data_IF_753977514032
#
_entry.id   IF_753977514032
#
_cell.length_a   1.000
_cell.length_b   1.000
_cell.length_c   1.000
_cell.angle_alpha   90.00
_cell.angle_beta   90.00
_cell.angle_gamma   90.00
#
_symmetry.space_group_name_H-M   'P 1'
#
loop_
_entity.id
_entity.type
_entity.pdbx_description
1 polymer ?
#
# COMPACT_ATOMS: atom_id res chain seq x y z
N UNK A 1 44.21 12.45 -13.75
CA UNK A 1 43.03 12.06 -13.97
C UNK A 1 42.20 11.97 -14.52
N UNK A 2 42.02 11.68 -15.55
CA UNK A 2 40.78 11.70 -16.63
C UNK A 2 39.52 12.34 -15.70
N UNK A 3 39.51 13.80 -16.45
CA UNK A 3 37.78 14.83 -16.56
C UNK A 3 36.99 13.58 -16.88
N UNK A 4 35.98 13.29 -15.94
CA UNK A 4 34.90 12.31 -16.98
C UNK A 4 33.71 13.28 -18.02
N UNK A 5 33.71 12.86 -19.31
CA UNK A 5 33.50 13.41 -20.24
C UNK A 5 31.47 13.98 -19.74
N UNK A 6 30.97 14.95 -20.50
CA UNK A 6 29.87 15.51 -20.25
C UNK A 6 28.97 14.22 -20.72
N UNK A 7 29.14 13.29 -21.34
CA UNK A 7 27.96 12.20 -21.62
C UNK A 7 28.22 11.25 -20.33
N UNK A 8 29.42 10.62 -19.45
CA UNK A 8 29.23 10.02 -18.22
C UNK A 8 28.23 10.68 -17.91
N UNK A 9 28.39 12.26 -17.31
CA UNK A 9 27.83 12.75 -16.20
C UNK A 9 26.37 12.47 -16.78
N UNK A 10 25.95 12.77 -17.85
CA UNK A 10 24.41 12.72 -18.48
C UNK A 10 23.99 11.34 -18.22
N UNK A 11 25.05 9.91 -18.38
CA UNK A 11 24.51 8.87 -17.94
C UNK A 11 24.49 8.40 -16.61
N UNK A 12 25.28 9.20 -15.78
CA UNK A 12 24.83 8.76 -14.34
C UNK A 12 23.70 9.52 -13.71
N UNK A 13 23.95 10.71 -14.34
CA UNK A 13 22.12 11.60 -14.07
C UNK A 13 21.26 10.29 -14.18
N UNK A 14 21.58 9.85 -15.44
CA UNK A 14 20.35 8.71 -16.05
C UNK A 14 20.11 7.75 -15.10
N UNK A 15 21.19 6.80 -14.48
CA UNK A 15 21.32 6.06 -13.74
C UNK A 15 20.78 6.88 -12.37
N UNK A 16 20.63 7.77 -11.56
CA UNK A 16 20.29 8.48 -10.49
C UNK A 16 18.80 8.33 -10.71
N UNK A 17 17.84 8.46 -11.75
CA UNK A 17 16.64 9.29 -12.13
C UNK A 17 15.96 7.44 -12.30
N UNK A 18 16.52 7.16 -12.49
CA UNK A 18 16.16 5.56 -12.50
C UNK A 18 16.28 4.52 -11.21
N UNK A 19 16.58 4.85 -10.63
CA UNK A 19 16.93 4.45 -9.20
C UNK A 19 15.87 5.32 -8.42
N UNK A 20 15.75 6.25 -8.44
CA UNK A 20 14.30 7.04 -7.86
C UNK A 20 12.93 6.24 -8.04
N UNK A 21 13.04 6.06 -9.41
CA UNK A 21 11.49 5.17 -10.31
C UNK A 21 11.53 3.57 -9.18
N UNK A 22 12.54 3.15 -9.24
CA UNK A 22 12.59 1.60 -8.76
C UNK A 22 12.29 1.73 -7.49
N UNK A 23 12.94 2.19 -6.88
CA UNK A 23 12.51 2.73 -4.76
C UNK A 23 11.48 2.84 -4.85
N UNK A 24 10.89 4.28 -5.48
CA UNK A 24 8.72 4.37 -5.84
C UNK A 24 8.49 2.90 -5.94
N UNK A 25 8.91 2.60 -6.88
CA UNK A 25 7.91 1.09 -6.99
C UNK A 25 7.94 -0.22 -5.73
N UNK A 26 9.10 -0.36 -5.58
CA UNK A 26 9.48 -1.19 -4.89
C UNK A 26 8.80 -0.88 -3.13
N UNK A 27 8.87 0.36 -3.10
CA UNK A 27 8.24 0.61 -1.53
C UNK A 27 6.65 0.50 -1.65
N UNK A 28 6.16 0.65 -2.76
CA UNK A 28 4.85 0.48 -3.28
C UNK A 28 4.30 -0.94 -3.43
N UNK A 29 5.00 -1.66 -3.52
CA UNK A 29 4.81 -3.27 -3.61
C UNK A 29 4.99 -3.86 -2.24
N UNK A 30 5.71 -3.38 -1.34
CA UNK A 30 6.14 -3.84 -0.33
C UNK A 30 5.48 -3.85 0.84
N UNK A 31 4.74 -2.16 0.58
CA UNK A 31 3.82 -1.51 1.27
C UNK A 31 2.41 -3.00 1.24
N UNK A 32 1.86 -3.20 -0.18
CA UNK A 32 0.77 -3.61 -0.78
C UNK A 32 1.03 -5.62 0.34
N UNK A 33 2.37 -6.01 -0.09
CA UNK A 33 2.90 -7.25 0.74
C UNK A 33 2.51 -7.50 1.87
N UNK A 34 2.88 -6.55 3.07
CA UNK A 34 3.00 -6.83 3.69
C UNK A 34 1.47 -6.50 4.43
N UNK A 35 0.66 -5.32 4.06
CA UNK A 35 -0.51 -5.39 3.93
C UNK A 35 -1.31 -6.65 4.02
N UNK A 36 -1.08 -7.44 2.99
CA UNK A 36 -1.62 -8.68 2.28
C UNK A 36 -1.15 -9.67 3.35
N UNK A 37 0.01 -9.72 4.12
CA UNK A 37 0.86 -10.52 4.67
C UNK A 37 -0.35 -9.90 6.45
N UNK A 38 -0.60 -9.00 6.88
CA UNK A 38 -1.33 -8.65 8.16
C UNK A 38 -2.56 -9.16 7.81
N UNK A 39 -3.50 -9.12 6.90
CA UNK A 39 -4.82 -9.87 6.63
C UNK A 39 -4.35 -11.17 6.42
N UNK A 40 -3.83 -12.17 6.29
CA UNK A 40 -3.43 -13.21 6.04
C UNK A 40 -3.01 -13.78 7.06
N UNK A 41 -2.13 -13.01 7.88
CA UNK A 41 -2.54 -13.69 9.70
C UNK A 41 -3.23 -13.40 10.52
N UNK A 42 -4.62 -12.34 10.16
CA UNK A 42 -5.60 -12.14 10.81
C UNK A 42 -6.90 -13.05 10.36
N UNK A 43 -6.61 -14.04 9.30
CA UNK A 43 -7.40 -14.75 9.12
C UNK A 43 -7.01 -16.09 9.73
N UNK A 44 -5.79 -16.26 9.91
CA UNK A 44 -5.02 -17.47 10.77
C UNK A 44 -5.55 -17.48 12.18
N UNK A 45 -5.71 -16.18 12.72
CA UNK A 45 -6.03 -15.65 13.85
C UNK A 45 -7.24 -15.94 14.09
N UNK A 46 -7.91 -15.89 13.60
CA UNK A 46 -9.67 -16.58 13.44
C UNK A 46 -9.62 -17.43 13.69
N UNK A 47 -8.96 -18.55 12.71
CA UNK A 47 -8.94 -20.02 12.60
C UNK A 47 -8.58 -20.35 14.18
N UNK A 48 -7.55 -19.69 14.97
CA UNK A 48 -7.51 -20.14 16.02
C UNK A 48 -8.29 -19.53 16.93
N UNK A 49 -8.73 -18.50 17.09
CA UNK A 49 -9.91 -18.07 17.62
C UNK A 49 -10.96 -19.08 17.68
N UNK A 50 -11.12 -19.59 16.59
CA UNK A 50 -12.31 -20.57 16.43
C UNK A 50 -12.33 -21.85 16.89
N UNK A 51 -11.24 -22.11 17.30
CA UNK A 51 -11.05 -23.69 17.49
C UNK A 51 -10.35 -23.45 18.83
N UNK A 52 -9.95 -22.23 19.71
CA UNK A 52 -9.88 -22.53 20.83
C UNK A 52 -10.96 -22.09 21.85
N UNK A 53 -12.22 -21.29 21.36
CA UNK A 53 -13.50 -20.86 22.16
C UNK A 53 -14.22 -22.18 21.49
N UNK A 54 -15.31 -22.94 22.75
CA UNK A 54 -16.51 -23.06 22.89
C UNK A 54 -17.72 -22.75 21.94
N UNK A 55 -18.44 -23.12 20.67
CA UNK A 55 -19.54 -22.62 20.09
C UNK A 55 -20.56 -22.47 20.56
N UNK A 56 -20.53 -21.16 21.29
CA UNK A 56 -21.43 -20.65 22.41
C UNK A 56 -21.54 -18.95 22.38
N UNK A 57 -22.59 -18.16 22.54
CA UNK A 57 -22.36 -17.17 22.95
C UNK A 57 -21.79 -16.63 23.91
N UNK A 58 -20.99 -15.38 23.25
CA UNK A 58 -19.52 -14.92 23.81
C UNK A 58 -18.59 -14.87 23.23
N UNK A 59 -18.14 -16.07 22.57
CA UNK A 59 -17.11 -16.37 21.15
C UNK A 59 -16.88 -15.47 20.65
N UNK A 60 -15.31 -15.20 20.93
CA UNK A 60 -14.76 -14.16 19.70
C UNK A 60 -14.25 -14.79 18.23
N UNK A 61 -14.03 -13.24 17.58
CA UNK A 61 -13.94 -13.68 16.28
C UNK A 61 -13.10 -12.48 15.17
N UNK A 62 -12.59 -12.51 14.26
CA UNK A 62 -12.11 -11.66 13.26
C UNK A 62 -13.39 -11.55 12.12
N UNK A 63 -13.87 -10.25 11.79
CA UNK A 63 -14.60 -10.57 10.74
C UNK A 63 -14.40 -9.04 9.65
N UNK A 64 -14.33 -9.32 8.34
CA UNK A 64 -14.02 -7.71 7.17
C UNK A 64 -15.22 -7.51 7.43
N UNK A 65 -15.58 -6.46 8.45
CA UNK A 65 -16.84 -5.46 7.71
C UNK A 65 -16.87 -4.32 6.92
N UNK A 66 -17.69 -4.05 6.09
CA UNK A 66 -18.08 -2.61 5.70
C UNK A 66 -18.71 -1.60 6.78
N UNK A 67 -17.81 -0.94 6.37
CA UNK A 67 -18.16 0.32 7.99
C UNK A 67 -19.12 1.54 7.14
N UNK A 68 -18.50 1.90 6.17
CA UNK A 68 -19.23 3.78 5.76
C UNK A 68 -19.44 3.73 4.30
N UNK A 69 -17.71 3.13 3.85
CA UNK A 69 -18.15 3.10 2.10
C UNK A 69 -17.86 1.77 1.36
N UNK A 70 -18.57 1.44 0.40
CA UNK A 70 -18.66 0.72 -0.53
C UNK A 70 -17.62 -0.24 -0.69
N UNK A 71 -16.36 0.38 -0.95
CA UNK A 71 -15.15 0.00 -1.61
C UNK A 71 -14.46 -0.27 -0.27
N UNK A 72 -14.50 0.00 0.91
CA UNK A 72 -14.05 -0.63 1.80
C UNK A 72 -14.26 -1.30 3.31
N UNK A 73 -13.26 -2.55 3.28
CA UNK A 73 -13.67 -3.73 4.25
C UNK A 73 -12.65 -3.72 4.71
N UNK A 74 -12.85 -3.85 6.17
CA UNK A 74 -11.70 -3.83 7.35
C UNK A 74 -12.36 -5.15 8.51
N UNK A 75 -10.80 -5.54 8.99
CA UNK A 75 -10.61 -6.21 9.60
C UNK A 75 -11.66 -5.97 10.76
N UNK A 76 -12.47 -6.11 11.83
CA UNK A 76 -13.28 -6.10 13.03
C UNK A 76 -12.77 -7.56 14.35
N UNK A 77 -12.43 -7.36 15.38
CA UNK A 77 -13.00 -8.33 16.47
C UNK A 77 -14.59 -7.87 16.53
N UNK A 78 -15.30 -9.09 16.53
CA UNK A 78 -16.57 -9.60 16.86
C UNK A 78 -17.09 -10.29 17.98
N UNK A 79 -18.23 -10.08 18.84
CA UNK A 79 -18.42 -11.41 19.51
C UNK A 79 -19.65 -11.76 19.03
N UNK A 80 -19.98 -13.27 19.05
CA UNK A 80 -21.16 -14.23 18.65
C UNK A 80 -22.48 -14.12 19.70
N UNK A 81 -23.01 -13.67 19.57
CA UNK A 81 -24.58 -13.77 20.16
C UNK A 81 -25.14 -14.40 19.37
N UNK A 82 -25.97 -15.69 20.52
CA UNK A 82 -26.62 -16.50 19.80
C UNK A 82 -27.83 -15.93 20.00
N UNK A 83 -29.29 -15.78 19.45
CA UNK A 83 -30.11 -15.56 19.47
C UNK A 83 -31.01 -16.59 19.93
N UNK A 84 -32.56 -16.48 20.57
CA UNK A 84 -33.52 -17.18 20.79
C UNK A 84 -33.89 -18.43 19.63
N UNK A 85 -33.79 -18.21 18.31
CA UNK A 85 -33.47 -18.82 17.66
C UNK A 85 -32.22 -20.26 17.18
N UNK A 86 -31.53 -19.65 17.92
CA UNK A 86 -30.15 -20.55 18.01
C UNK A 86 -29.26 -19.98 16.56
N UNK A 87 -29.38 -18.82 16.34
CA UNK A 87 -28.51 -18.84 14.96
C UNK A 87 -27.67 -17.68 15.85
N UNK A 88 -26.54 -17.74 15.23
CA UNK A 88 -25.13 -16.68 15.71
C UNK A 88 -25.14 -15.36 15.04
N UNK A 89 -25.11 -14.35 15.64
CA UNK A 89 -24.47 -13.08 14.84
C UNK A 89 -23.84 -12.29 15.78
N UNK A 90 -23.02 -11.27 14.97
CA UNK A 90 -21.64 -10.88 15.35
C UNK A 90 -22.34 -9.40 15.71
N UNK A 91 -21.64 -9.01 16.68
CA UNK A 91 -21.24 -7.67 17.55
C UNK A 91 -19.81 -7.35 17.49
N UNK A 92 -19.69 -6.35 16.84
CA UNK A 92 -18.58 -5.41 16.99
C UNK A 92 -18.15 -4.70 18.63
N UNK A 93 -16.72 -5.36 18.94
CA UNK A 93 -16.10 -5.20 19.79
C UNK A 93 -15.26 -3.83 19.75
N UNK A 94 -15.86 -3.22 20.82
CA UNK A 94 -14.80 -1.89 21.43
C UNK A 94 -14.25 -1.78 22.38
N UNK A 95 -12.94 -1.40 22.32
CA UNK A 95 -12.30 -1.31 23.64
C UNK A 95 -11.07 -2.25 24.35
N UNK A 96 -10.81 -2.55 25.40
CA UNK A 96 -9.73 -3.41 25.40
C UNK A 96 -9.75 -5.16 25.32
N UNK A 97 -9.75 -5.44 24.00
CA UNK A 97 -10.46 -6.82 23.87
C UNK A 97 -9.94 -7.96 24.45
N UNK A 98 -8.40 -7.79 24.97
CA UNK A 98 -8.04 -8.87 26.14
C UNK A 98 -9.14 -9.09 27.25
N UNK A 99 -9.94 -7.70 27.80
CA UNK A 99 -10.80 -7.64 28.48
C UNK A 99 -12.32 -8.72 28.69
N UNK A 100 -12.24 -8.86 26.95
CA UNK A 100 -13.26 -9.73 26.67
C UNK A 100 -13.55 -11.46 26.72
N UNK A 101 -12.09 -11.46 26.74
CA UNK A 101 -11.98 -13.29 26.99
C UNK A 101 -12.22 -13.71 27.69
N UNK A 102 -13.64 -14.48 27.68
CA UNK A 102 -13.85 -15.05 28.88
C UNK A 102 -13.30 -16.17 29.53
N UNK A 103 -12.86 -16.16 30.69
CA UNK A 103 -12.27 -17.50 31.75
C UNK A 103 -13.12 -17.98 32.67
N UNK A 104 -13.98 -18.05 32.35
CA UNK A 104 -15.57 -18.99 33.26
C UNK A 104 -15.48 -20.15 32.22
N UNK A 105 -16.37 -21.25 33.44
CA UNK A 105 -17.49 -21.87 32.20
C UNK A 105 -16.54 -23.06 31.65
N UNK A 106 -17.02 -23.34 30.34
CA UNK A 106 -16.28 -24.22 29.22
C UNK A 106 -15.24 -23.10 28.40
N UNK A 107 -15.12 -21.51 28.31
CA UNK A 107 -14.42 -21.14 28.09
C UNK A 107 -12.69 -20.97 28.63
N UNK A 108 -12.39 -21.41 30.27
CA UNK A 108 -11.40 -21.61 31.03
C UNK A 108 -10.63 -22.55 30.48
N UNK A 109 -10.47 -23.62 29.73
CA UNK A 109 -10.16 -24.27 28.76
C UNK A 109 -8.98 -23.72 28.09
N UNK A 110 -9.25 -23.12 27.43
CA UNK A 110 -8.62 -22.79 26.34
C UNK A 110 -8.32 -20.73 26.42
N UNK A 111 -8.65 -20.30 27.87
CA UNK A 111 -8.45 -18.90 28.09
C UNK A 111 -7.27 -18.49 27.84
N UNK A 112 -6.75 -18.97 28.08
CA UNK A 112 -4.92 -18.23 27.84
C UNK A 112 -4.56 -18.03 26.33
N UNK A 113 -4.58 -19.03 26.18
CA UNK A 113 -4.37 -19.60 24.18
C UNK A 113 -5.39 -18.07 23.62
N UNK A 114 -6.48 -18.10 23.83
CA UNK A 114 -7.59 -17.17 23.61
C UNK A 114 -7.27 -15.38 23.63
N UNK A 115 -6.74 -15.45 24.91
CA UNK A 115 -6.66 -14.19 25.40
C UNK A 115 -4.78 -14.09 24.53
N UNK A 116 -3.63 -14.68 24.60
CA UNK A 116 -2.51 -14.21 23.61
C UNK A 116 -3.09 -14.04 22.13
N UNK A 117 -4.07 -15.17 21.68
CA UNK A 117 -4.35 -14.77 20.28
C UNK A 117 -4.84 -13.48 19.92
N UNK A 118 -5.33 -12.71 21.04
CA UNK A 118 -6.16 -11.88 21.00
C UNK A 118 -4.93 -10.55 21.44
N UNK A 119 -4.05 -10.32 21.78
CA UNK A 119 -3.59 -10.00 21.90
C UNK A 119 -2.24 -9.87 20.67
N UNK A 120 -2.43 -10.82 19.64
CA UNK A 120 -1.63 -10.66 18.24
C UNK A 120 -2.92 -9.89 17.66
N UNK A 121 -3.56 -10.14 17.50
CA UNK A 121 -5.00 -9.38 16.66
C UNK A 121 -4.75 -8.32 17.05
N UNK A 122 -5.07 -7.73 18.48
CA UNK A 122 -4.49 -5.94 18.42
C UNK A 122 -3.71 -5.87 17.89
N UNK A 123 -2.60 -6.40 18.02
CA UNK A 123 -1.25 -5.59 17.15
C UNK A 123 -1.05 -5.72 15.79
N UNK A 124 -2.11 -6.55 15.37
CA UNK A 124 -2.14 -6.50 13.68
C UNK A 124 -3.19 -5.60 13.01
N UNK A 125 -4.15 -5.67 14.15
CA UNK A 125 -5.18 -4.36 13.83
C UNK A 125 -4.58 -2.78 13.84
N UNK A 126 -3.28 -2.48 14.54
CA UNK A 126 -2.35 -1.61 14.71
C UNK A 126 -1.78 -1.49 14.09
N UNK A 127 -1.35 -2.95 13.50
CA UNK A 127 -0.53 -2.91 12.25
C UNK A 127 -0.97 -2.25 10.88
N UNK A 128 -2.27 -3.24 10.36
CA UNK A 128 -3.01 -2.36 9.28
C UNK A 128 -3.31 -1.49 9.22
N UNK A 129 -3.63 -1.19 10.81
CA UNK A 129 -4.01 1.01 10.33
C UNK A 129 -3.16 1.65 9.88
N UNK A 130 -2.28 1.26 10.32
CA UNK A 130 -0.79 2.61 10.44
C UNK A 130 -0.26 2.41 8.95
N UNK A 131 -0.09 1.04 8.26
CA UNK A 131 0.07 0.28 6.53
C UNK A 131 -1.02 1.18 5.91
N UNK A 132 -2.77 1.12 6.33
CA UNK A 132 -3.38 1.92 5.83
C UNK A 132 -3.66 3.30 5.17
N UNK A 133 -2.90 4.03 6.37
CA UNK A 133 -3.02 5.66 6.60
C UNK A 133 -2.05 5.41 5.77
N UNK A 134 -0.66 5.09 5.46
CA UNK A 134 0.56 5.34 4.51
C UNK A 134 0.26 5.22 3.31
N UNK A 135 -0.78 3.81 2.82
CA UNK A 135 -0.99 3.64 1.39
C UNK A 135 -2.02 4.58 1.06
N UNK A 136 -3.04 5.37 1.84
CA UNK A 136 -4.15 6.15 1.53
C UNK A 136 -2.80 7.79 0.88
N UNK A 137 -2.08 8.42 2.29
CA UNK A 137 -0.96 9.29 1.98
C UNK A 137 -0.56 9.35 0.61
N UNK A 138 0.03 7.84 0.30
CA UNK A 138 0.90 7.78 -1.35
C UNK A 138 0.30 7.44 -2.15
N UNK A 139 -1.17 7.28 -2.17
CA UNK A 139 -2.35 7.35 -3.19
C UNK A 139 -2.91 8.59 -3.31
N UNK A 140 -2.90 9.91 -2.64
CA UNK A 140 -3.04 11.07 -2.31
C UNK A 140 -2.04 11.72 -3.54
N UNK A 141 -0.36 11.16 -2.71
CA UNK A 141 0.16 11.84 -3.54
C UNK A 141 0.61 11.62 -5.34
N UNK A 142 0.19 10.86 -5.61
CA UNK A 142 0.29 10.01 -6.82
C UNK A 142 -0.85 10.72 -7.40
N UNK A 143 -2.20 10.41 -6.70
CA UNK A 143 -3.18 11.19 -7.85
C UNK A 143 -3.09 12.71 -7.58
N UNK A 144 -2.36 13.00 -7.18
CA UNK A 144 -1.67 14.58 -7.38
C UNK A 144 -1.17 14.96 -8.48
N UNK A 145 0.12 14.11 -8.23
CA UNK A 145 0.86 13.75 -9.71
C UNK A 145 0.26 13.50 -11.23
N UNK A 146 -0.60 12.47 -11.05
CA UNK A 146 -1.61 12.49 -12.42
C UNK A 146 -2.44 13.60 -12.43
N UNK A 147 -2.98 14.46 -11.69
CA UNK A 147 -3.97 15.21 -11.96
C UNK A 147 -3.46 16.85 -12.50
N UNK A 148 -1.97 17.51 -11.31
CA UNK A 148 -1.40 18.69 -11.72
C UNK A 148 -0.26 18.12 -12.27
N UNK A 149 0.53 17.39 -12.17
CA UNK A 149 1.85 17.43 -12.91
C UNK A 149 1.80 16.73 -14.14
N UNK A 150 0.96 15.62 -14.62
CA UNK A 150 0.89 14.83 -15.71
C UNK A 150 0.63 16.03 -16.82
N UNK A 151 -0.19 17.05 -17.19
CA UNK A 151 -0.62 18.17 -18.14
C UNK A 151 0.85 18.41 -18.42
N UNK A 152 1.88 19.08 -17.21
CA UNK A 152 2.19 19.88 -17.54
C UNK A 152 3.43 18.97 -18.06
N UNK A 153 4.01 17.90 -17.07
CA UNK A 153 4.77 16.78 -17.87
C UNK A 153 4.47 16.60 -19.70
N UNK A 154 3.15 16.68 -20.11
CA UNK A 154 2.91 16.33 -21.12
C UNK A 154 3.17 17.77 -22.42
N UNK A 155 3.22 19.22 -21.78
CA UNK A 155 3.80 20.06 -21.95
C UNK A 155 4.99 20.23 -22.32
N UNK A 156 5.29 19.52 -21.06
CA UNK A 156 6.84 19.72 -21.16
C UNK A 156 8.05 18.86 -22.61
N UNK A 157 7.36 17.59 -22.53
CA UNK A 157 7.56 16.77 -23.53
C UNK A 157 7.70 17.29 -25.16
N UNK A 158 6.16 18.01 -25.06
CA UNK A 158 5.81 18.40 -26.76
C UNK A 158 7.02 20.02 -26.84
N UNK A 159 7.63 20.61 -25.73
CA UNK A 159 8.29 21.70 -25.78
C UNK A 159 9.23 21.18 -26.33
N UNK A 160 9.95 19.99 -25.72
CA UNK A 160 11.32 19.25 -25.70
C UNK A 160 11.33 19.04 -26.99
N UNK A 161 10.15 17.84 -27.97
CA UNK A 161 10.19 17.67 -29.21
C UNK A 161 9.86 18.67 -30.01
N UNK A 162 9.63 20.13 -29.65
CA UNK A 162 9.73 21.14 -30.73
C UNK A 162 11.31 21.82 -30.65
N UNK A 163 12.35 21.75 -29.68
CA UNK A 163 12.94 22.34 -29.90
C UNK A 163 14.05 21.44 -30.21
N UNK A 164 13.92 20.14 -30.40
CA UNK A 164 14.87 18.84 -30.86
C UNK A 164 14.48 18.97 -32.35
N UNK A 165 13.71 19.43 -32.99
CA UNK A 165 13.23 19.67 -34.35
C UNK A 165 13.67 20.74 -34.93
N UNK A 166 13.94 21.97 -34.20
CA UNK A 166 14.65 23.38 -34.57
C UNK A 166 16.19 23.17 -34.34
N UNK A 167 16.32 22.55 -33.18
CA UNK A 167 17.97 22.20 -33.32
C UNK A 167 18.91 21.42 -34.60
N UNK A 168 17.54 20.28 -34.69
CA UNK A 168 18.18 19.05 -35.90
C UNK A 168 18.17 20.15 -37.53
N UNK A 169 17.13 20.87 -37.31
CA UNK A 169 17.13 22.16 -38.58
C UNK A 169 17.89 22.74 -38.58
N UNK A 170 18.68 23.92 -37.64
CA UNK A 170 19.84 24.58 -37.68
C UNK A 170 20.95 24.15 -37.83
N UNK A 171 21.06 22.79 -37.47
CA UNK A 171 22.36 21.57 -37.94
C UNK A 171 22.43 21.84 -39.51
N UNK A 172 21.51 21.23 -40.11
CA UNK A 172 21.54 20.64 -41.31
C UNK A 172 21.80 22.29 -41.48
N UNK A 173 20.99 23.23 -41.84
CA UNK A 173 20.88 24.70 -42.47
C UNK A 173 22.44 24.67 -42.10
N UNK A 174 23.65 25.08 -41.22
CA UNK A 174 25.01 25.17 -41.03
C UNK A 174 25.72 24.37 -42.28
N UNK A 175 25.21 22.95 -42.03
CA UNK A 175 26.01 21.97 -43.31
C UNK A 175 25.75 22.39 -44.97
N UNK A 176 24.17 22.48 -44.65
CA UNK A 176 24.29 23.24 -46.37
C UNK A 176 25.11 24.39 -46.64
N UNK A 177 25.20 25.29 -45.58
CA UNK A 177 25.98 26.81 -45.64
C UNK A 177 27.62 25.88 -46.23
N UNK A 178 28.05 25.11 -45.32
CA UNK A 178 29.27 25.03 -45.82
C UNK A 178 29.77 23.91 -46.85
N UNK A 179 28.91 23.22 -47.65
CA UNK A 179 28.66 22.49 -48.41
C UNK A 179 29.13 23.71 -49.86
N UNK A 180 28.47 24.77 -49.77
CA UNK A 180 27.98 25.73 -50.69
C UNK A 180 29.20 26.30 -50.56
N UNK A 181 29.75 26.70 -49.63
CA UNK A 181 31.15 27.60 -49.51
C UNK A 181 32.48 26.51 -50.03
N UNK A 182 32.65 25.38 -49.56
CA UNK A 182 33.39 24.30 -50.10
C UNK A 182 33.31 24.42 -51.63
N UNK A 183 32.21 24.58 -53.14
CA UNK A 183 31.94 24.13 -53.82
C UNK A 183 32.16 25.23 -54.88
N UNK A 184 32.37 26.69 -54.35
CA UNK A 184 32.76 28.03 -54.78
C UNK A 184 34.03 28.44 -54.88
#
# INVERSE_FOLDING_TARGET
>A
MDCPSNQDRIDEHRLWLAGIAEEGRALFADLGNLLSEVDALLLKSDDVLYYAQPPMDGKLGVRFWRRQRYDKVEPVVVVWHKNQKGRFWPEQVTGYLTRRVCRRGTFKVNAEVTAETVVVVDKLLAMRKSLTLLLYRTRQSVHSLKTHHRPVLNYQKKRLAELQAESKKNLNSLYEQQDEHETA
#
